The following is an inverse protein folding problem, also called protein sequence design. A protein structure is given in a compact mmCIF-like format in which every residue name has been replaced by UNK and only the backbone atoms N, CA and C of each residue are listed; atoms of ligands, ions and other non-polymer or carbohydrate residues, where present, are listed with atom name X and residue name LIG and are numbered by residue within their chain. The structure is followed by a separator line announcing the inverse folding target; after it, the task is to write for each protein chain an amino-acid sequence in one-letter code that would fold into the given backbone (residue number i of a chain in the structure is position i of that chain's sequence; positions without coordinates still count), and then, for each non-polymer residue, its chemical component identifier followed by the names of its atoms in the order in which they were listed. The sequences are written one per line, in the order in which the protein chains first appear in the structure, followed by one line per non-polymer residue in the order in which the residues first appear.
data_IF_520492870170
#
_entry.id   IF_520492870170
#
_cell.length_a   1.000
_cell.length_b   1.000
_cell.length_c   1.000
_cell.angle_alpha   90.00
_cell.angle_beta   90.00
_cell.angle_gamma   90.00
#
_symmetry.space_group_name_H-M   'P 1'
#
loop_
_entity.id
_entity.type
_entity.pdbx_description
1 polymer ?
#
# COMPACT_ATOMS: atom_id res chain seq x y z
N UNK A 1 -0.78 -14.01 -4.53
CA UNK A 1 -0.10 -13.18 -5.11
C UNK A 1 -1.14 -11.47 -4.83
N UNK A 2 -1.18 -11.48 -6.08
CA UNK A 2 -2.30 -10.10 -6.77
C UNK A 2 -3.39 -9.82 -5.45
N UNK A 3 -4.33 -10.76 -4.98
CA UNK A 3 -5.58 -10.38 -3.94
C UNK A 3 -4.76 -9.44 -2.86
N UNK A 4 -3.32 -10.17 -2.35
CA UNK A 4 -2.94 -9.55 -1.36
C UNK A 4 -2.62 -8.33 -1.70
N UNK A 5 -1.82 -8.00 -2.67
CA UNK A 5 -1.56 -6.92 -3.05
C UNK A 5 -2.68 -5.94 -3.26
N UNK A 6 -4.02 -6.01 -4.01
CA UNK A 6 -5.01 -5.31 -4.12
C UNK A 6 -5.71 -4.76 -2.29
N UNK A 7 -5.94 -6.05 -1.79
CA UNK A 7 -6.35 -5.97 -0.16
C UNK A 7 -5.21 -4.70 0.36
N UNK A 8 -3.95 -4.78 0.76
CA UNK A 8 -2.97 -3.80 0.71
C UNK A 8 -2.88 -2.50 0.38
N UNK A 9 -2.86 -2.45 -1.39
CA UNK A 9 -3.40 -0.94 -1.91
C UNK A 9 -4.69 -0.15 -1.58
N UNK A 10 -5.28 -0.83 -0.92
CA UNK A 10 -6.11 -0.13 -0.03
C UNK A 10 -5.83 0.23 1.65
N UNK A 11 -5.71 -0.99 2.21
CA UNK A 11 -5.66 -0.64 3.69
C UNK A 11 -4.29 0.46 3.90
N UNK A 12 -3.00 0.24 2.81
CA UNK A 12 -1.87 1.35 3.32
C UNK A 12 -2.28 2.82 3.54
N UNK A 13 -3.35 2.82 2.06
CA UNK A 13 -3.53 4.78 1.99
C UNK A 13 -4.57 5.18 2.91
N UNK A 14 -5.10 3.77 3.76
CA UNK A 14 -6.35 4.28 4.55
C UNK A 14 -5.87 4.80 5.90
N UNK A 15 -4.98 3.33 5.96
CA UNK A 15 -4.11 3.65 7.37
C UNK A 15 -3.45 4.69 7.41
N UNK A 16 -2.88 5.69 6.32
CA UNK A 16 -1.97 6.95 6.39
C UNK A 16 -2.95 8.36 6.38
N UNK A 17 -4.13 7.85 5.77
CA UNK A 17 -5.28 9.31 5.89
C UNK A 17 -6.06 8.61 7.61
N UNK A 18 -6.20 7.91 8.02
CA UNK A 18 -6.22 7.75 9.37
C UNK A 18 -4.85 8.46 10.58
N UNK A 19 -4.18 8.47 10.31
CA UNK A 19 -3.32 8.71 10.76
C UNK A 19 -2.72 10.22 10.76
N UNK A 20 -3.42 10.38 9.64
CA UNK A 20 -3.40 12.52 9.42
C UNK A 20 -4.28 12.83 10.18
N UNK A 21 -5.37 11.88 10.11
CA UNK A 21 -6.36 12.54 10.92
C UNK A 21 -6.38 12.65 12.36
N UNK A 22 -5.95 11.88 12.64
CA UNK A 22 -5.52 11.67 14.25
C UNK A 22 -4.56 12.67 14.60
N UNK A 23 -3.48 13.23 13.74
CA UNK A 23 -2.23 13.51 14.09
C UNK A 23 -2.94 15.46 13.74
N UNK A 24 -3.93 15.67 13.31
CA UNK A 24 -4.79 16.94 12.90
C UNK A 24 -3.97 17.36 11.97
N UNK A 25 -3.19 16.82 11.05
CA UNK A 25 -2.94 17.41 9.85
C UNK A 25 -4.12 16.92 8.17
N UNK A 26 -4.19 18.26 7.95
CA UNK A 26 -5.30 18.08 6.55
C UNK A 26 -4.71 17.40 5.49
N UNK A 27 -5.57 16.38 5.28
CA UNK A 27 -5.20 15.29 3.65
C UNK A 27 -5.75 16.14 2.83
N UNK A 28 -4.56 16.53 1.69
CA UNK A 28 -5.33 17.80 0.78
C UNK A 28 -4.79 16.72 -0.49
N UNK A 29 -5.87 16.68 -1.18
CA UNK A 29 -5.77 15.87 -2.33
C UNK A 29 -5.55 16.23 -3.84
N UNK A 30 -4.18 15.80 -3.95
CA UNK A 30 -3.54 16.51 -4.93
C UNK A 30 -3.46 18.07 -5.33
N UNK A 31 -2.98 18.05 -3.67
CA UNK A 31 -3.30 19.93 -3.49
C UNK A 31 -4.32 21.20 -3.45
N UNK A 32 -5.62 20.47 -3.95
CA UNK A 32 -6.32 21.14 -4.26
C UNK A 32 -8.00 20.85 -3.53
N UNK A 33 -7.91 19.65 -3.34
CA UNK A 33 -9.13 19.47 -2.63
C UNK A 33 -8.86 18.92 -1.08
N UNK A 34 -9.10 19.45 -0.04
CA UNK A 34 -9.33 18.88 1.36
C UNK A 34 -10.09 17.90 1.59
N UNK A 35 -9.47 16.76 1.75
CA UNK A 35 -10.65 15.60 2.10
C UNK A 35 -10.79 16.08 3.75
N UNK A 36 -12.15 15.39 4.09
CA UNK A 36 -12.44 15.61 5.65
C UNK A 36 -11.64 14.76 6.26
N UNK A 37 -11.12 15.23 7.49
CA UNK A 37 -10.71 13.94 8.51
C UNK A 37 -11.60 13.28 9.03
N UNK A 38 -11.63 11.90 9.26
CA UNK A 38 -11.70 10.66 9.20
C UNK A 38 -12.08 10.52 10.80
N UNK A 39 -10.95 10.83 11.65
CA UNK A 39 -10.77 11.04 13.20
C UNK A 39 -10.85 12.46 13.62
N UNK A 40 -11.42 12.45 14.88
CA UNK A 40 -10.98 13.63 15.80
C UNK A 40 -9.46 13.38 16.27
N UNK A 41 -8.62 14.67 16.73
CA UNK A 41 -7.47 14.81 16.67
C UNK A 41 -7.07 13.96 18.32
N UNK A 42 -6.00 13.15 18.05
CA UNK A 42 -5.52 12.34 19.39
C UNK A 42 -4.12 11.99 19.19
N UNK A 43 -3.31 12.20 19.94
CA UNK A 43 -1.99 11.99 20.15
C UNK A 43 -1.31 10.50 20.54
N UNK A 44 -2.44 10.29 21.25
CA UNK A 44 -1.98 8.46 21.24
C UNK A 44 -1.91 7.48 20.42
N UNK A 45 -2.90 7.61 19.67
CA UNK A 45 -3.97 7.61 18.82
C UNK A 45 -3.25 7.28 17.33
N UNK A 46 -2.95 8.48 17.21
CA UNK A 46 -1.73 9.01 16.09
C UNK A 46 -0.60 8.39 16.22
N UNK A 47 -0.19 8.39 17.06
CA UNK A 47 1.09 7.61 17.42
C UNK A 47 1.19 5.75 16.88
N UNK A 48 -0.14 5.30 17.60
CA UNK A 48 -0.30 3.79 17.10
C UNK A 48 -0.79 3.93 15.58
N UNK A 49 -1.34 4.93 15.18
CA UNK A 49 -1.44 4.28 13.55
C UNK A 49 -0.08 4.91 12.80
N UNK A 50 0.70 5.32 13.30
CA UNK A 50 2.21 5.79 12.77
C UNK A 50 2.97 4.79 12.74
N UNK A 51 3.01 3.52 13.78
CA UNK A 51 3.89 2.36 14.15
C UNK A 51 3.00 1.15 13.22
N UNK A 52 1.38 1.38 12.74
CA UNK A 52 0.74 0.36 12.09
C UNK A 52 1.12 0.91 10.53
N UNK A 53 0.48 2.14 10.07
CA UNK A 53 1.18 2.14 9.04
C UNK A 53 2.54 1.85 8.31
N UNK A 54 3.61 2.12 9.35
CA UNK A 54 5.02 1.66 9.04
C UNK A 54 5.48 0.12 8.92
N UNK A 55 4.61 -0.53 9.54
CA UNK A 55 4.59 -2.09 9.76
C UNK A 55 3.59 -2.10 8.39
N UNK A 56 2.73 -2.01 7.69
CA UNK A 56 2.12 -2.00 6.75
C UNK A 56 2.97 -2.14 5.37
N UNK A 57 3.37 -0.54 5.68
CA UNK A 57 4.43 -0.46 4.50
C UNK A 57 5.64 -1.74 4.19
N UNK A 58 6.16 -1.76 5.13
CA UNK A 58 7.36 -2.71 4.95
C UNK A 58 6.43 -4.18 4.69
N UNK A 59 5.65 -4.56 5.42
CA UNK A 59 5.12 -5.43 5.27
C UNK A 59 4.76 -5.40 3.05
N UNK A 60 3.97 -4.84 2.75
CA UNK A 60 3.79 -4.90 1.58
C UNK A 60 4.86 -4.30 0.34
N UNK A 61 5.91 -4.00 0.87
CA UNK A 61 7.04 -3.92 0.27
C UNK A 61 7.70 -5.40 0.04
N UNK A 62 7.62 -5.99 1.14
CA UNK A 62 8.08 -7.97 1.29
C UNK A 62 7.11 -8.70 0.64
N UNK A 63 5.53 -7.99 0.37
CA UNK A 63 4.80 -8.91 -0.65
C UNK A 63 4.91 -8.70 -2.00
N UNK A 64 5.31 -7.54 -2.12
CA UNK A 64 5.60 -6.86 -3.93
C UNK A 64 6.80 -7.23 -4.35
N UNK A 65 8.14 -7.01 -3.43
CA UNK A 65 9.06 -8.14 -3.65
C UNK A 65 9.10 -9.91 -3.50
N UNK A 66 8.34 -10.05 -2.84
CA UNK A 66 7.98 -11.88 -3.55
C UNK A 66 7.23 -11.72 -4.20
N UNK A 67 6.37 -11.19 -4.99
CA UNK A 67 5.55 -11.04 -6.07
C UNK A 67 6.56 -11.29 -7.47
N UNK A 68 7.64 -9.96 -7.55
CA UNK A 68 8.32 -9.34 -8.51
C UNK A 68 9.42 -10.88 -8.18
N UNK A 69 9.54 -11.53 -7.62
CA UNK A 69 10.70 -12.34 -7.33
C UNK A 69 10.17 -14.07 -8.17
N UNK A 70 8.81 -14.17 -7.46
CA UNK A 70 8.09 -15.23 -8.36
C UNK A 70 7.80 -15.39 -9.60
N UNK A 71 7.76 -13.63 -10.01
CA UNK A 71 7.54 -13.27 -11.93
C UNK A 71 8.53 -13.78 -12.45
N UNK A 72 9.37 -12.95 -11.97
CA UNK A 72 11.04 -13.44 -12.45
C UNK A 72 11.56 -15.12 -12.09
N UNK A 73 11.18 -15.91 -11.10
CA UNK A 73 11.65 -17.19 -11.32
C UNK A 73 10.55 -17.54 -12.53
N UNK A 74 9.38 -17.24 -12.70
CA UNK A 74 8.65 -18.04 -13.81
C UNK A 74 8.92 -17.94 -14.73
N UNK A 75 9.61 -16.92 -15.18
CA UNK A 75 10.60 -16.43 -16.57
C UNK A 75 11.39 -16.61 -16.61
N UNK A 76 12.35 -16.85 -15.55
CA UNK A 76 13.73 -17.67 -15.95
C UNK A 76 14.04 -19.26 -15.82
N UNK A 77 13.42 -19.36 -14.68
CA UNK A 77 13.36 -21.17 -14.23
C UNK A 77 12.40 -22.06 -14.66
N UNK A 78 11.08 -21.92 -14.90
CA UNK A 78 9.99 -22.05 -15.07
C UNK A 78 9.70 -22.40 -16.52
N UNK A 79 10.00 -21.29 -17.00
CA UNK A 79 9.98 -20.57 -18.81
C UNK A 79 8.64 -21.07 -19.03
N UNK A 80 7.46 -20.83 -18.41
CA UNK A 80 6.30 -20.95 -18.45
C UNK A 80 5.35 -19.85 -19.18
N UNK A 81 6.51 -18.25 -19.51
CA UNK A 81 6.29 -17.11 -20.38
C UNK A 81 4.81 -16.25 -19.51
N UNK A 82 4.82 -16.80 -18.38
CA UNK A 82 4.07 -16.14 -17.50
C UNK A 82 3.91 -14.65 -17.42
N UNK A 83 5.18 -13.73 -17.53
CA UNK A 83 5.21 -12.32 -18.05
C UNK A 83 4.56 -11.81 -19.18
N UNK A 84 4.34 -12.18 -19.83
CA UNK A 84 4.14 -12.42 -21.24
C UNK A 84 2.81 -11.40 -20.97
N UNK A 85 1.61 -12.22 -20.10
CA UNK A 85 0.23 -11.71 -19.95
C UNK A 85 0.38 -11.12 -18.97
N UNK A 86 1.47 -10.20 -18.77
CA UNK A 86 1.41 -8.29 -18.14
C UNK A 86 1.84 -7.75 -18.61
N UNK A 87 2.28 -8.07 -19.67
CA UNK A 87 2.97 -6.62 -20.46
C UNK A 87 1.67 -6.44 -21.43
N UNK A 88 1.82 -4.88 -21.57
CA UNK A 88 0.41 -4.44 -22.68
C UNK A 88 0.99 -4.78 -23.92
N UNK A 89 0.71 -5.35 -24.84
CA UNK A 89 0.80 -5.14 -26.50
C UNK A 89 1.04 -6.87 -26.24
N UNK A 90 0.03 -7.76 -27.14
CA UNK A 90 0.70 -8.74 -28.00
C UNK A 90 1.96 -8.83 -28.72
#
# INVERSE_FOLDING_TARGET
GHHLLYVLMVIVPLSGWLMSSAKGFQTVWFGVLPLPDLLAKDEALGETLLLVHRWLNYFFMAVVAGHVLAAVKHQFADRDGLLLRMLPGR
#
